data_IF_972512982136
#
_entry.id   IF_972512982136
#
_cell.length_a   1.000
_cell.length_b   1.000
_cell.length_c   1.000
_cell.angle_alpha   90.00
_cell.angle_beta   90.00
_cell.angle_gamma   90.00
#
_symmetry.space_group_name_H-M   'P 1'
#
loop_
_entity.id
_entity.type
_entity.pdbx_description
1 polymer ?
#
# COMPACT_ATOMS: atom_id res chain seq x y z
N UNK A 1 22.08 16.88 -26.20
CA UNK A 1 20.76 17.24 -27.09
C UNK A 1 19.95 16.20 -25.83
N UNK A 2 19.43 17.30 -25.23
CA UNK A 2 17.82 16.41 -24.17
C UNK A 2 17.28 15.48 -25.21
N UNK A 3 17.04 14.36 -24.79
CA UNK A 3 16.12 13.22 -25.03
C UNK A 3 14.91 14.05 -24.44
N UNK A 4 14.23 14.79 -25.09
CA UNK A 4 12.56 14.40 -25.42
C UNK A 4 11.97 13.21 -25.51
N UNK A 5 11.17 12.81 -24.38
CA UNK A 5 9.82 11.56 -24.54
C UNK A 5 8.86 12.41 -24.39
N UNK A 6 7.60 11.92 -25.83
CA UNK A 6 6.54 12.80 -25.91
C UNK A 6 5.95 11.48 -25.39
N UNK A 7 4.72 12.10 -24.75
CA UNK A 7 3.18 10.55 -24.40
C UNK A 7 1.94 11.46 -24.76
N UNK A 8 1.56 10.31 -25.24
CA UNK A 8 -0.14 10.86 -25.93
C UNK A 8 -1.16 10.08 -24.89
N UNK A 9 -2.23 10.64 -24.90
CA UNK A 9 -3.24 9.86 -23.58
C UNK A 9 -4.45 10.33 -24.63
N UNK A 10 -4.83 9.00 -24.97
CA UNK A 10 -6.72 9.39 -25.76
C UNK A 10 -7.66 8.78 -24.95
N UNK A 11 -8.78 9.51 -25.01
CA UNK A 11 -9.76 9.08 -24.37
C UNK A 11 -10.67 8.28 -24.95
N UNK A 12 -10.89 6.80 -24.78
CA UNK A 12 -11.73 6.15 -25.09
C UNK A 12 -12.62 5.91 -24.48
N UNK A 13 -14.20 6.60 -24.92
CA UNK A 13 -15.08 6.83 -24.63
C UNK A 13 -16.42 7.28 -25.36
N UNK A 14 -16.69 6.68 -25.80
CA UNK A 14 -17.67 6.95 -27.11
C UNK A 14 -18.91 7.85 -26.44
N UNK A 15 -19.33 9.40 -26.13
CA UNK A 15 -20.55 10.05 -25.23
C UNK A 15 -21.83 9.63 -26.23
N UNK A 16 -22.06 9.37 -27.16
CA UNK A 16 -23.21 9.31 -27.89
C UNK A 16 -22.61 8.72 -29.19
N UNK A 17 -23.55 7.47 -29.65
CA UNK A 17 -23.76 6.73 -30.79
C UNK A 17 -23.86 7.82 -31.97
N UNK A 18 -24.44 8.71 -31.58
CA UNK A 18 -25.00 9.91 -32.70
C UNK A 18 -24.15 10.78 -33.55
N UNK A 19 -22.90 11.02 -32.65
CA UNK A 19 -21.90 11.83 -32.61
C UNK A 19 -20.48 11.23 -33.44
N UNK A 20 -20.00 9.94 -33.56
CA UNK A 20 -19.23 9.32 -34.63
C UNK A 20 -19.23 9.66 -35.98
N UNK A 21 -18.09 10.75 -36.52
CA UNK A 21 -17.76 10.54 -37.59
C UNK A 21 -16.80 9.20 -37.84
N UNK A 22 -17.10 8.46 -38.22
CA UNK A 22 -16.49 7.48 -38.81
C UNK A 22 -14.85 7.90 -39.56
N UNK A 23 -14.74 8.86 -40.42
CA UNK A 23 -13.82 9.74 -40.96
C UNK A 23 -12.78 9.71 -39.65
N UNK A 24 -13.28 10.58 -38.57
CA UNK A 24 -12.56 10.93 -37.24
C UNK A 24 -11.73 9.76 -36.88
N UNK A 25 -12.92 8.59 -36.63
CA UNK A 25 -11.55 7.27 -35.97
C UNK A 25 -11.09 6.49 -36.57
N UNK A 26 -10.90 6.96 -38.52
CA UNK A 26 -10.08 6.47 -39.37
C UNK A 26 -8.82 6.91 -39.06
N UNK A 27 -9.30 8.18 -38.68
CA UNK A 27 -7.86 9.32 -39.20
C UNK A 27 -7.46 9.02 -37.66
N UNK A 28 -8.03 8.60 -36.53
CA UNK A 28 -7.59 8.46 -35.34
C UNK A 28 -6.69 6.92 -34.84
N UNK A 29 -7.40 6.28 -35.66
CA UNK A 29 -6.40 4.82 -35.84
C UNK A 29 -5.18 4.60 -36.48
N UNK A 30 -5.24 5.87 -37.12
CA UNK A 30 -3.95 5.71 -38.62
C UNK A 30 -2.93 6.35 -37.84
N UNK A 31 -3.40 7.56 -37.00
CA UNK A 31 -2.75 8.16 -35.94
C UNK A 31 -2.06 7.49 -34.79
N UNK A 32 -2.47 6.75 -34.56
CA UNK A 32 -1.99 5.75 -33.48
C UNK A 32 -0.87 4.84 -33.83
N UNK A 33 -0.96 4.40 -35.03
CA UNK A 33 -0.13 3.65 -35.76
C UNK A 33 1.19 4.44 -36.06
N UNK A 34 0.59 5.60 -36.51
CA UNK A 34 2.23 6.04 -36.87
C UNK A 34 2.82 6.46 -35.82
N UNK A 35 2.29 6.23 -33.83
CA UNK A 35 3.31 7.25 -33.16
C UNK A 35 4.37 5.54 -32.86
N UNK A 36 3.52 4.28 -32.89
CA UNK A 36 4.66 3.41 -32.03
C UNK A 36 5.51 3.15 -32.84
N UNK A 37 6.06 3.26 -34.14
CA UNK A 37 7.71 3.59 -34.78
C UNK A 37 8.35 4.59 -34.41
N UNK A 38 7.89 5.58 -33.71
CA UNK A 38 8.44 6.70 -33.50
C UNK A 38 8.65 6.91 -31.88
N UNK A 39 8.34 5.73 -31.29
CA UNK A 39 9.04 5.70 -29.65
C UNK A 39 8.07 6.77 -28.77
N UNK A 40 7.25 7.11 -29.39
CA UNK A 40 6.17 7.88 -28.84
C UNK A 40 5.02 6.58 -27.95
N UNK A 41 5.25 6.37 -26.61
CA UNK A 41 4.27 5.98 -25.63
C UNK A 41 2.70 6.56 -25.67
N UNK A 42 1.81 5.72 -26.00
CA UNK A 42 0.56 6.00 -26.12
C UNK A 42 0.01 5.06 -25.84
N UNK A 43 -0.88 5.85 -24.47
CA UNK A 43 -2.28 5.11 -23.24
C UNK A 43 -3.98 5.11 -23.92
N UNK A 44 -5.10 4.50 -23.52
CA UNK A 44 -6.36 4.64 -23.68
C UNK A 44 -6.87 4.89 -22.26
N UNK A 45 -7.55 5.49 -22.13
CA UNK A 45 -8.29 5.85 -20.80
C UNK A 45 -9.89 5.90 -20.95
N UNK A 46 -10.73 5.72 -19.83
CA UNK A 46 -12.07 5.68 -19.88
C UNK A 46 -12.80 6.81 -19.00
N UNK A 47 -12.21 6.82 -18.05
CA UNK A 47 -12.40 8.11 -17.57
C UNK A 47 -11.16 8.46 -16.34
N UNK A 48 -11.39 9.46 -15.93
CA UNK A 48 -10.44 10.34 -15.27
C UNK A 48 -9.41 9.79 -14.23
N UNK A 49 -9.75 8.65 -13.13
CA UNK A 49 -9.16 8.42 -12.56
C UNK A 49 -8.41 6.83 -13.21
N UNK A 50 -8.35 6.58 -14.06
CA UNK A 50 -7.54 5.56 -15.35
C UNK A 50 -6.42 6.40 -15.70
N UNK A 51 -7.26 8.15 -15.90
CA UNK A 51 -5.80 8.15 -16.82
C UNK A 51 -5.00 9.24 -15.82
N UNK A 52 -5.57 9.34 -14.45
CA UNK A 52 -4.57 9.44 -13.42
C UNK A 52 -3.47 8.26 -13.30
N UNK A 53 -3.80 7.48 -13.17
CA UNK A 53 -3.01 6.07 -12.93
C UNK A 53 -2.26 6.00 -14.26
N UNK A 54 -2.56 5.92 -15.19
CA UNK A 54 -1.63 6.27 -16.25
C UNK A 54 -0.44 6.84 -16.55
N UNK A 55 -1.06 8.22 -15.81
CA UNK A 55 0.26 10.09 -15.59
C UNK A 55 1.07 9.38 -14.90
N UNK A 56 0.39 8.83 -13.56
CA UNK A 56 1.52 8.29 -13.03
C UNK A 56 2.24 7.35 -12.98
N UNK A 57 2.14 6.24 -13.45
CA UNK A 57 2.75 4.70 -13.91
C UNK A 57 3.98 5.42 -14.65
N UNK A 58 3.59 6.32 -15.95
CA UNK A 58 4.41 6.73 -17.06
C UNK A 58 4.97 7.96 -16.97
N UNK A 59 4.88 8.75 -15.76
CA UNK A 59 5.33 9.70 -15.56
C UNK A 59 7.24 9.48 -14.52
N UNK A 60 6.65 8.26 -13.87
CA UNK A 60 7.44 8.31 -12.65
C UNK A 60 9.06 7.45 -13.12
N UNK A 61 8.52 6.87 -14.05
CA UNK A 61 9.83 6.01 -14.42
C UNK A 61 10.69 6.82 -15.02
N UNK A 62 10.20 7.90 -16.29
CA UNK A 62 11.10 9.13 -17.02
C UNK A 62 11.97 10.19 -15.75
N UNK A 63 10.81 10.42 -14.66
CA UNK A 63 11.65 10.98 -13.53
C UNK A 63 12.75 10.05 -12.39
N UNK A 64 12.61 9.03 -12.42
CA UNK A 64 13.75 7.92 -11.55
C UNK A 64 14.93 8.09 -12.56
N UNK A 65 14.89 7.85 -13.81
CA UNK A 65 15.74 7.76 -15.42
C UNK A 65 16.58 9.20 -15.02
N UNK A 66 15.50 9.80 -15.07
CA UNK A 66 16.20 11.88 -15.20
C UNK A 66 16.96 11.93 -13.34
N UNK A 67 17.10 11.34 -12.46
CA UNK A 67 16.88 11.19 -11.09
C UNK A 67 17.91 10.31 -10.86
N UNK A 68 18.42 9.40 -11.65
CA UNK A 68 19.68 8.37 -11.53
C UNK A 68 20.72 9.04 -12.49
N UNK A 69 20.47 9.69 -13.46
CA UNK A 69 21.40 10.20 -14.55
C UNK A 69 21.85 11.31 -14.03
N UNK A 70 21.07 12.41 -13.16
CA UNK A 70 21.63 13.79 -12.47
C UNK A 70 22.15 13.09 -11.04
N UNK A 71 23.04 12.76 -10.87
CA UNK A 71 23.22 12.68 -9.46
C UNK A 71 22.40 13.70 -8.38
N UNK A 72 21.30 13.35 -8.32
CA UNK A 72 20.56 14.48 -7.02
C UNK A 72 20.01 13.90 -6.25
N UNK A 73 21.19 13.66 -4.81
CA UNK A 73 20.92 13.11 -3.73
C UNK A 73 20.07 13.74 -2.65
N UNK A 74 18.34 13.55 -2.91
CA UNK A 74 17.52 13.82 -2.34
C UNK A 74 17.78 12.60 -1.09
N UNK A 75 18.30 12.96 0.20
CA UNK A 75 18.52 12.18 1.11
C UNK A 75 17.10 13.10 1.79
N UNK A 76 15.92 11.84 1.88
CA UNK A 76 14.95 13.30 3.05
C UNK A 76 15.65 13.35 4.37
N UNK A 77 15.73 15.27 4.43
CA UNK A 77 16.45 15.41 5.94
C UNK A 77 15.24 14.74 6.72
N UNK A 78 15.41 13.81 8.00
CA UNK A 78 14.86 13.63 9.30
C UNK A 78 15.32 11.98 9.47
N UNK A 79 16.13 11.32 9.92
CA UNK A 79 16.34 10.32 10.06
C UNK A 79 17.14 10.31 11.51
N UNK A 80 16.15 10.09 12.33
CA UNK A 80 16.93 9.99 14.26
C UNK A 80 18.02 9.49 14.15
N UNK A 81 19.23 9.87 13.85
CA UNK A 81 20.66 9.14 14.65
C UNK A 81 20.57 7.85 15.19
N UNK A 82 21.23 7.25 15.14
CA UNK A 82 21.96 5.40 15.89
C UNK A 82 20.93 4.99 17.14
N UNK A 83 20.47 3.66 16.50
CA UNK A 83 20.06 2.29 17.43
C UNK A 83 20.75 1.55 16.60
N UNK A 84 21.87 1.63 17.32
CA UNK A 84 22.25 0.07 17.44
C UNK A 84 22.28 -0.63 18.35
N UNK A 85 21.12 -1.63 17.47
CA UNK A 85 20.63 -3.00 18.28
C UNK A 85 21.14 -4.25 17.72
N UNK A 86 22.62 -4.03 19.08
CA UNK A 86 23.03 -5.86 19.08
C UNK A 86 21.54 -6.20 19.89
N UNK A 87 21.49 -7.10 18.67
CA UNK A 87 20.41 -7.86 19.16
C UNK A 87 21.76 -9.46 20.23
N UNK A 88 21.36 -9.60 21.59
CA UNK A 88 22.17 -9.76 22.25
C UNK A 88 20.86 -10.91 23.45
N UNK A 89 20.49 -11.83 23.14
CA UNK A 89 19.15 -12.14 24.21
C UNK A 89 17.62 -12.74 23.99
N UNK A 90 17.67 -13.49 22.71
CA UNK A 90 16.02 -14.26 22.73
C UNK A 90 16.80 -15.58 22.88
N UNK A 91 16.23 -16.48 23.66
CA UNK A 91 16.78 -17.71 24.52
C UNK A 91 16.35 -18.66 23.04
N UNK A 92 18.02 -19.87 22.82
CA UNK A 92 18.17 -20.68 21.61
C UNK A 92 16.94 -21.51 21.31
N UNK A 93 15.67 -21.43 20.69
CA UNK A 93 15.48 -22.36 20.39
C UNK A 93 16.30 -23.17 18.75
N UNK A 94 16.71 -24.22 18.99
CA UNK A 94 17.94 -25.30 18.16
C UNK A 94 16.62 -25.83 17.26
N UNK A 95 16.47 -24.84 16.51
CA UNK A 95 16.23 -25.24 14.88
C UNK A 95 17.29 -25.13 14.09
N UNK A 96 18.07 -25.90 13.28
CA UNK A 96 19.02 -25.73 12.45
C UNK A 96 18.69 -24.99 11.31
N UNK A 97 19.44 -23.78 11.48
CA UNK A 97 18.78 -22.67 10.80
C UNK A 97 20.71 -22.76 9.22
N UNK A 98 19.39 -23.30 8.20
CA UNK A 98 20.07 -23.55 6.80
C UNK A 98 20.73 -22.33 6.33
N UNK A 99 21.85 -21.61 5.66
CA UNK A 99 22.39 -20.58 5.67
C UNK A 99 21.17 -20.09 4.54
N UNK A 100 21.14 -18.46 4.70
CA UNK A 100 19.81 -18.04 3.98
C UNK A 100 20.78 -18.41 2.05
N UNK A 101 21.71 -18.36 2.07
CA UNK A 101 22.30 -18.86 0.99
C UNK A 101 22.31 -20.15 0.29
N UNK A 102 21.80 -21.26 0.77
CA UNK A 102 21.41 -22.72 0.54
C UNK A 102 19.63 -22.90 0.26
N UNK A 103 19.12 -21.46 0.05
CA UNK A 103 17.86 -21.70 -0.20
C UNK A 103 17.35 -21.57 -1.80
N UNK A 104 17.14 -23.29 -2.18
CA UNK A 104 16.32 -23.42 -3.44
C UNK A 104 15.16 -22.68 -4.17
N UNK A 105 15.04 -22.58 -5.04
CA UNK A 105 13.71 -22.00 -5.61
C UNK A 105 12.48 -22.34 -4.98
N UNK A 106 12.35 -23.83 -5.04
CA UNK A 106 11.25 -24.39 -4.17
C UNK A 106 10.99 -23.43 -2.44
N UNK A 107 12.13 -23.17 -2.20
CA UNK A 107 11.95 -22.99 -0.11
C UNK A 107 11.69 -21.76 -0.69
N UNK A 108 12.17 -20.67 -1.42
CA UNK A 108 12.32 -19.47 -1.69
C UNK A 108 10.58 -19.22 -2.63
N UNK A 109 9.79 -19.87 -3.11
CA UNK A 109 8.46 -19.84 -3.21
C UNK A 109 7.45 -20.55 -2.28
N UNK A 110 7.91 -20.95 -1.51
CA UNK A 110 7.22 -21.45 -0.27
C UNK A 110 7.10 -20.53 0.33
N UNK A 111 8.02 -19.81 0.84
CA UNK A 111 8.37 -18.41 1.50
C UNK A 111 7.77 -17.20 1.15
N UNK A 112 7.76 -16.78 0.36
CA UNK A 112 6.78 -16.09 -0.59
C UNK A 112 5.39 -16.34 -1.11
N UNK A 113 4.83 -17.27 -0.98
CA UNK A 113 3.39 -17.95 -0.67
C UNK A 113 2.93 -17.73 0.97
N UNK A 114 3.62 -18.01 1.29
CA UNK A 114 3.44 -17.81 3.20
C UNK A 114 3.43 -16.17 3.74
N UNK A 115 4.62 -15.67 3.14
CA UNK A 115 5.05 -13.92 3.39
C UNK A 115 3.53 -13.05 2.70
N UNK A 116 3.04 -13.82 1.61
CA UNK A 116 1.99 -12.90 0.53
C UNK A 116 0.68 -13.39 1.62
N UNK A 117 0.14 -14.81 1.75
CA UNK A 117 -0.88 -15.04 2.54
C UNK A 117 -1.20 -14.20 3.88
N UNK A 118 0.43 -14.12 4.43
CA UNK A 118 0.02 -13.69 6.11
C UNK A 118 -0.29 -11.78 5.76
N UNK A 119 0.55 -11.48 4.61
CA UNK A 119 0.01 -10.17 3.92
C UNK A 119 -1.33 -10.15 4.00
N UNK A 120 -1.84 -11.16 3.65
CA UNK A 120 -3.54 -10.61 3.11
C UNK A 120 -4.09 -10.96 3.86
N UNK A 121 -3.56 -11.68 5.00
CA UNK A 121 -4.49 -11.59 6.78
C UNK A 121 -4.28 -10.51 7.36
N UNK A 122 -3.61 -10.10 7.35
CA UNK A 122 -2.99 -8.75 8.35
C UNK A 122 -3.89 -7.92 7.70
N UNK A 123 -3.74 -7.55 6.41
CA UNK A 123 -4.54 -6.56 5.56
C UNK A 123 -5.75 -6.65 5.82
N UNK A 124 -7.05 -7.89 5.43
CA UNK A 124 -7.80 -8.26 6.05
C UNK A 124 -8.69 -7.55 7.70
N UNK A 125 -7.27 -8.02 8.26
CA UNK A 125 -7.70 -7.59 9.54
C UNK A 125 -7.53 -5.85 10.16
N UNK A 126 -6.81 -5.50 9.60
CA UNK A 126 -6.96 -3.81 9.39
C UNK A 126 -8.16 -3.25 9.04
N UNK A 127 -8.68 -4.09 7.61
CA UNK A 127 -10.07 -3.30 7.69
C UNK A 127 -10.88 -3.72 8.48
N UNK A 128 -11.45 -4.38 9.09
CA UNK A 128 -12.13 -5.11 10.23
C UNK A 128 -12.14 -4.28 11.41
N UNK A 129 -10.76 -3.94 11.57
CA UNK A 129 -10.18 -3.00 13.10
C UNK A 129 -10.59 -1.73 12.66
N UNK A 130 -11.04 -1.03 11.24
CA UNK A 130 -11.17 0.24 10.88
C UNK A 130 -12.78 0.03 11.22
N UNK A 131 -13.45 -1.23 10.87
CA UNK A 131 -14.92 -1.15 10.38
C UNK A 131 -15.24 -0.86 11.99
N UNK A 132 -15.04 -1.90 12.89
CA UNK A 132 -15.19 -1.78 14.05
C UNK A 132 -15.37 -0.86 15.09
N UNK A 133 -14.00 0.03 14.37
CA UNK A 133 -13.33 1.33 15.40
C UNK A 133 -14.79 1.99 14.75
N UNK A 134 -14.90 2.38 13.54
CA UNK A 134 -15.67 3.26 12.64
C UNK A 134 -17.21 3.09 13.32
N UNK A 135 -17.96 1.99 13.19
CA UNK A 135 -19.00 1.24 13.75
C UNK A 135 -19.32 1.56 15.28
N UNK A 136 -18.45 1.62 16.12
CA UNK A 136 -18.47 1.66 17.43
C UNK A 136 -17.95 3.36 17.70
N UNK A 137 -17.75 4.14 16.88
CA UNK A 137 -17.71 5.49 16.92
C UNK A 137 -18.93 6.21 16.64
N UNK A 138 -19.56 5.41 15.59
CA UNK A 138 -21.00 6.02 15.52
C UNK A 138 -21.99 5.76 16.33
N UNK A 139 -21.85 4.65 17.30
CA UNK A 139 -22.74 4.11 18.27
C UNK A 139 -22.43 5.22 19.25
N UNK A 140 -21.53 5.62 19.71
CA UNK A 140 -20.96 6.27 20.37
C UNK A 140 -21.59 7.49 20.39
N UNK A 141 -21.34 8.21 19.17
CA UNK A 141 -21.73 9.70 18.80
C UNK A 141 -23.35 9.62 19.46
N UNK A 142 -24.71 8.55 18.53
CA UNK A 142 -25.61 8.76 19.20
C UNK A 142 -25.93 8.61 20.46
N UNK A 143 -24.87 7.99 21.34
CA UNK A 143 -25.29 8.15 22.67
C UNK A 143 -25.39 8.92 23.48
N UNK A 144 -23.81 9.93 22.93
CA UNK A 144 -23.42 11.21 23.84
C UNK A 144 -24.42 11.95 23.32
N UNK A 145 -25.48 11.97 22.40
CA UNK A 145 -26.16 12.98 21.64
C UNK A 145 -27.36 12.78 22.80
N UNK A 146 -27.89 11.40 23.09
CA UNK A 146 -28.99 11.14 23.77
C UNK A 146 -28.61 10.92 25.21
N UNK A 147 -27.46 10.93 25.68
CA UNK A 147 -27.21 11.53 27.17
C UNK A 147 -26.82 12.81 27.40
N UNK A 148 -26.87 13.52 26.58
CA UNK A 148 -27.01 15.17 26.15
C UNK A 148 -27.70 15.61 26.61
N UNK A 149 -29.38 15.16 26.26
CA UNK A 149 -30.88 15.43 26.14
C UNK A 149 -30.97 14.68 27.93
N UNK A 150 -30.74 13.76 28.25
CA UNK A 150 -31.02 13.33 30.02
C UNK A 150 -30.33 13.72 31.54
N UNK A 151 -29.80 15.03 30.90
CA UNK A 151 -29.13 15.63 32.22
C UNK A 151 -28.19 14.72 32.92
N UNK A 152 -27.73 13.53 32.34
CA UNK A 152 -26.40 12.91 32.86
C UNK A 152 -25.58 14.07 33.78
N UNK A 153 -25.34 13.16 34.70
CA UNK A 153 -23.95 14.23 35.85
C UNK A 153 -23.24 13.97 34.89
N UNK A 154 -21.61 15.00 35.07
CA UNK A 154 -20.62 15.07 34.64
C UNK A 154 -19.40 13.92 34.35
N UNK A 155 -20.25 13.24 36.17
CA UNK A 155 -19.07 11.69 36.07
C UNK A 155 -19.74 10.79 35.20
N UNK A 156 -21.05 10.81 35.31
CA UNK A 156 -21.68 9.62 34.66
C UNK A 156 -21.51 9.82 33.06
N UNK A 157 -21.01 11.04 32.27
CA UNK A 157 -20.65 11.26 31.02
C UNK A 157 -18.73 11.18 30.90
N UNK A 158 -18.13 11.48 31.88
CA UNK A 158 -16.84 11.12 32.14
C UNK A 158 -16.56 9.40 31.99
N UNK A 159 -17.37 8.82 32.97
CA UNK A 159 -17.24 7.58 33.07
C UNK A 159 -17.69 6.55 31.58
N UNK A 160 -18.27 6.80 30.45
CA UNK A 160 -18.71 6.92 29.83
C UNK A 160 -17.96 7.25 28.41
N UNK A 161 -17.44 8.05 28.54
CA UNK A 161 -16.03 8.64 27.68
C UNK A 161 -15.10 7.72 27.65
N UNK A 162 -14.59 7.47 28.78
CA UNK A 162 -13.43 7.00 29.60
C UNK A 162 -13.42 5.15 28.91
N UNK A 163 -14.68 4.47 28.92
CA UNK A 163 -15.05 3.07 29.13
C UNK A 163 -14.38 3.25 27.36
N UNK A 164 -15.33 3.94 26.52
CA UNK A 164 -14.86 4.40 25.00
C UNK A 164 -13.29 4.70 24.90
N UNK A 165 -12.90 5.17 25.32
CA UNK A 165 -11.27 5.48 25.44
C UNK A 165 -10.84 4.09 25.79
N UNK A 166 -11.16 3.42 26.63
CA UNK A 166 -10.36 2.28 26.40
C UNK A 166 -10.38 0.86 25.62
N UNK A 167 -11.64 0.95 25.09
CA UNK A 167 -11.66 0.63 23.65
C UNK A 167 -10.96 0.81 22.50
N UNK A 168 -10.88 2.88 22.32
CA UNK A 168 -10.11 2.77 20.91
C UNK A 168 -8.76 2.78 21.82
N UNK A 169 -8.34 2.84 22.44
CA UNK A 169 -6.42 2.12 22.94
C UNK A 169 -6.54 0.44 22.26
N UNK A 170 -7.26 -0.13 23.05
CA UNK A 170 -7.48 -1.65 22.60
C UNK A 170 -7.26 -1.90 21.01
N UNK A 171 -8.11 -0.94 20.41
CA UNK A 171 -8.15 -1.19 19.16
C UNK A 171 -7.15 -0.77 18.34
N UNK A 172 -6.73 0.18 18.48
CA UNK A 172 -5.45 1.19 18.38
C UNK A 172 -4.28 0.50 18.26
N UNK A 173 -4.19 -0.29 19.54
CA UNK A 173 -2.86 -1.58 19.39
C UNK A 173 -3.12 -2.73 18.64
N UNK A 174 -4.06 -3.13 18.43
CA UNK A 174 -4.37 -4.25 17.71
C UNK A 174 -3.92 -3.99 15.93
N UNK A 175 -4.39 -2.21 15.89
CA UNK A 175 -3.95 -2.06 14.16
C UNK A 175 -2.89 -1.67 14.31
N UNK A 176 -1.78 -1.10 15.22
CA UNK A 176 -0.53 -1.42 15.32
C UNK A 176 0.27 -2.65 14.96
N UNK A 177 0.26 -3.40 15.73
CA UNK A 177 0.30 -4.77 15.53
C UNK A 177 0.35 -5.36 13.85
N UNK A 178 -1.19 -4.94 13.42
CA UNK A 178 -1.45 -5.95 12.42
C UNK A 178 -0.75 -5.23 11.38
N UNK A 179 -0.62 -3.94 11.32
CA UNK A 179 0.19 -2.96 10.41
C UNK A 179 1.55 -3.51 10.58
N UNK A 180 2.66 -3.48 11.69
CA UNK A 180 3.85 -4.33 11.21
C UNK A 180 4.00 -5.40 11.11
N UNK A 181 2.71 -6.18 11.23
CA UNK A 181 3.10 -7.94 10.52
C UNK A 181 2.55 -7.78 8.94
N UNK A 182 2.13 -7.16 8.65
CA UNK A 182 1.06 -6.72 7.57
C UNK A 182 3.21 -6.31 6.83
N UNK A 183 3.98 -5.16 7.35
CA UNK A 183 5.15 -4.94 6.59
C UNK A 183 5.86 -5.88 7.21
N UNK A 184 6.42 -7.00 7.95
CA UNK A 184 7.09 -7.72 8.03
C UNK A 184 7.18 -8.48 6.93
N UNK A 185 5.59 -8.86 6.84
CA UNK A 185 5.82 -10.17 5.89
C UNK A 185 5.72 -9.47 4.52
N UNK A 186 5.35 -8.43 4.03
CA UNK A 186 5.49 -8.26 2.81
C UNK A 186 6.70 -7.86 2.44
N UNK A 187 7.65 -7.30 3.17
CA UNK A 187 9.17 -7.24 2.91
C UNK A 187 9.65 -8.76 2.87
N UNK A 188 9.18 -9.56 3.57
CA UNK A 188 9.89 -10.92 3.24
C UNK A 188 9.31 -11.90 1.61
N UNK A 189 8.32 -11.33 1.69
CA UNK A 189 7.90 -11.33 0.22
C UNK A 189 8.60 -10.90 -0.93
N UNK A 190 8.44 -9.62 -0.76
CA UNK A 190 9.18 -9.26 -2.01
C UNK A 190 10.78 -9.15 -2.22
N UNK A 191 11.96 -9.44 -0.98
CA UNK A 191 12.75 -10.61 -0.76
C UNK A 191 13.02 -12.04 -1.43
N UNK A 192 11.78 -12.31 -0.99
CA UNK A 192 12.27 -13.65 -1.42
C UNK A 192 11.55 -13.80 -3.22
N UNK A 193 11.10 -12.97 -4.15
CA UNK A 193 10.81 -12.87 -5.10
C UNK A 193 11.76 -12.36 -5.82
N UNK A 194 12.28 -11.26 -5.39
CA UNK A 194 13.85 -10.69 -5.94
C UNK A 194 14.50 -11.91 -6.38
N UNK A 195 14.83 -12.80 -4.71
CA UNK A 195 15.91 -13.91 -4.90
C UNK A 195 15.66 -15.07 -5.80
N UNK A 196 13.90 -15.20 -5.94
CA UNK A 196 13.89 -16.06 -6.85
C UNK A 196 13.79 -16.06 -8.18
N UNK A 197 13.85 -14.57 -8.57
CA UNK A 197 13.81 -13.70 -9.97
C UNK A 197 15.74 -14.43 -10.25
N UNK A 198 16.33 -13.83 -9.30
CA UNK A 198 18.04 -14.30 -9.25
C UNK A 198 18.13 -15.66 -9.87
N UNK A 199 17.56 -16.62 -9.15
CA UNK A 199 17.62 -17.76 -9.18
C UNK A 199 17.61 -18.73 -10.58
N UNK A 200 16.18 -18.34 -11.19
CA UNK A 200 15.83 -18.52 -12.14
C UNK A 200 16.74 -18.09 -13.37
N UNK A 201 17.13 -17.11 -13.35
CA UNK A 201 18.24 -16.73 -14.51
C UNK A 201 19.90 -17.36 -14.41
N UNK A 202 19.81 -18.29 -13.54
CA UNK A 202 20.95 -19.47 -13.58
C UNK A 202 20.18 -20.73 -13.78
N UNK A 203 19.59 -21.27 -13.91
CA UNK A 203 18.36 -22.69 -14.28
C UNK A 203 18.32 -22.88 -15.78
N UNK A 204 18.38 -23.60 -16.02
CA UNK A 204 18.13 -24.48 -17.24
C UNK A 204 16.65 -24.88 -17.78
N UNK A 205 16.13 -24.61 -16.51
CA UNK A 205 14.54 -24.78 -16.83
C UNK A 205 13.14 -23.19 -16.82
N UNK A 206 14.22 -22.07 -16.92
CA UNK A 206 13.28 -21.15 -17.15
C UNK A 206 12.25 -20.86 -17.38
N UNK A 207 11.47 -21.98 -17.85
CA UNK A 207 10.20 -21.70 -18.65
C UNK A 207 9.20 -21.89 -17.44
N UNK A 208 9.64 -23.00 -16.40
CA UNK A 208 8.23 -23.55 -15.99
C UNK A 208 7.92 -22.13 -14.60
N UNK A 209 9.90 -22.22 -13.89
CA UNK A 209 9.70 -21.19 -13.32
C UNK A 209 9.67 -19.32 -13.59
N UNK A 210 9.38 -19.71 -15.05
CA UNK A 210 8.50 -18.39 -15.76
C UNK A 210 6.68 -18.24 -15.16
N UNK A 211 6.65 -19.04 -15.35
CA UNK A 211 5.19 -19.43 -14.74
C UNK A 211 4.98 -18.48 -13.83
N UNK A 212 6.22 -18.97 -12.46
CA UNK A 212 5.60 -19.27 -10.54
C UNK A 212 5.56 -17.96 -10.76
N UNK A 213 7.00 -17.23 -11.39
CA UNK A 213 7.54 -15.75 -11.34
C UNK A 213 6.31 -14.96 -11.41
N UNK A 214 5.29 -15.06 -12.74
CA UNK A 214 4.77 -14.13 -13.28
C UNK A 214 3.14 -14.09 -12.51
N UNK A 215 2.84 -15.84 -11.74
CA UNK A 215 1.81 -16.05 -10.76
C UNK A 215 2.10 -14.81 -9.79
N UNK A 216 3.33 -14.71 -9.01
CA UNK A 216 3.76 -13.90 -7.47
C UNK A 216 3.68 -12.26 -8.18
N UNK A 217 3.94 -12.09 -9.53
CA UNK A 217 3.67 -10.47 -9.98
C UNK A 217 2.47 -9.87 -10.14
N UNK A 218 1.25 -11.16 -10.39
CA UNK A 218 0.21 -10.71 -10.67
C UNK A 218 -0.65 -10.63 -9.19
N UNK A 219 -0.28 -11.47 -8.27
CA UNK A 219 -0.35 -11.28 -7.30
C UNK A 219 -0.65 -9.90 -6.36
N UNK A 220 1.45 -9.90 -6.41
CA UNK A 220 1.58 -8.21 -6.05
C UNK A 220 0.80 -7.42 -6.71
N UNK A 221 0.67 -7.35 -8.36
CA UNK A 221 -0.10 -6.14 -8.53
C UNK A 221 -1.64 -6.50 -8.26
N UNK A 222 -2.28 -7.02 -7.41
CA UNK A 222 -3.51 -6.94 -7.03
C UNK A 222 -3.56 -6.42 -5.71
N UNK A 223 -2.42 -6.75 -4.52
CA UNK A 223 -1.93 -5.99 -3.45
C UNK A 223 -2.07 -4.24 -3.67
N UNK A 224 -1.36 -4.18 -4.92
CA UNK A 224 -1.20 -2.85 -4.98
C UNK A 224 -2.26 -2.24 -5.48
N UNK A 225 -2.95 -3.06 -5.79
CA UNK A 225 -4.23 -2.36 -6.28
C UNK A 225 -5.15 -2.13 -4.83
N UNK A 226 -5.18 -3.54 -4.20
CA UNK A 226 -6.02 -3.05 -2.95
C UNK A 226 -5.37 -2.06 -1.76
N UNK A 227 -3.88 -1.80 -1.97
CA UNK A 227 -3.61 -0.56 -1.22
C UNK A 227 -3.82 0.37 -1.69
N UNK A 228 -3.57 0.59 -3.15
CA UNK A 228 -4.50 1.45 -3.07
C UNK A 228 -5.65 2.33 -3.13
N UNK A 229 -6.66 1.61 -3.52
CA UNK A 229 -8.21 1.33 -2.94
C UNK A 229 -8.08 1.94 -1.16
N UNK A 230 -7.76 0.97 -0.33
CA UNK A 230 -7.74 0.96 1.06
C UNK A 230 -6.88 2.72 1.65
N UNK A 231 -6.07 3.10 0.62
CA UNK A 231 -5.29 4.50 1.25
C UNK A 231 -6.33 5.69 1.14
N UNK A 232 -7.28 5.92 0.42
CA UNK A 232 -8.18 7.05 0.26
C UNK A 232 -9.19 6.60 1.80
N UNK A 233 -9.71 5.77 1.95
CA UNK A 233 -10.54 5.12 3.36
C UNK A 233 -9.17 5.24 4.71
N UNK A 234 -8.28 5.23 4.48
CA UNK A 234 -7.41 4.99 5.50
C UNK A 234 -7.24 7.09 6.45
N UNK A 235 -6.84 7.05 4.60
CA UNK A 235 -6.64 8.94 4.75
C UNK A 235 -8.13 9.56 5.41
N UNK A 236 -9.18 8.92 4.66
CA UNK A 236 -10.31 9.82 5.09
C UNK A 236 -10.83 9.60 6.64
N UNK A 237 -10.32 7.89 7.42
CA UNK A 237 -10.70 8.13 8.85
C UNK A 237 -9.47 9.08 9.67
N UNK A 238 -8.23 8.91 9.07
CA UNK A 238 -7.62 9.70 9.85
C UNK A 238 -8.14 11.18 10.25
N UNK A 239 -8.67 11.48 9.26
CA UNK A 239 -9.25 12.87 9.12
C UNK A 239 -10.43 13.15 10.02
N UNK A 240 -11.24 12.21 9.75
CA UNK A 240 -12.17 12.12 10.72
C UNK A 240 -11.66 11.71 12.40
N UNK A 241 -10.51 11.44 12.83
CA UNK A 241 -10.03 11.25 13.95
C UNK A 241 -9.54 11.87 14.40
N UNK A 242 -8.75 13.04 13.75
CA UNK A 242 -8.25 14.27 13.81
C UNK A 242 -8.98 15.47 14.28
N UNK A 243 -10.21 15.30 13.89
CA UNK A 243 -11.20 16.28 13.79
C UNK A 243 -12.17 16.37 15.45
N UNK A 244 -11.75 14.80 15.64
CA UNK A 244 -12.88 14.76 17.12
C UNK A 244 -12.26 15.78 18.02
N UNK A 245 -13.07 16.13 19.01
CA UNK A 245 -12.42 17.00 19.47
C UNK A 245 -12.03 17.05 21.59
N UNK A 246 -11.22 17.80 21.57
CA UNK A 246 -10.53 16.90 23.10
C UNK A 246 -11.62 17.20 23.96
N UNK A 247 -11.61 15.76 24.62
CA UNK A 247 -12.93 15.13 25.38
C UNK A 247 -11.92 15.37 27.31
N UNK A 248 -11.63 14.26 27.52
CA UNK A 248 -10.70 13.69 28.77
C UNK A 248 -9.17 13.47 28.19
N UNK A 249 -8.41 13.20 29.56
CA UNK A 249 -6.87 13.34 29.15
C UNK A 249 -6.91 11.59 28.66
N UNK A 250 -8.04 10.35 28.72
CA UNK A 250 -7.71 9.50 28.67
C UNK A 250 -7.98 9.53 26.84
N UNK A 251 -9.61 9.86 27.09
CA UNK A 251 -9.88 9.91 25.79
C UNK A 251 -9.10 10.39 24.36
N UNK A 252 -8.39 11.45 24.81
CA UNK A 252 -7.16 12.10 24.27
C UNK A 252 -6.06 11.61 24.00
N UNK A 253 -5.31 10.55 25.10
CA UNK A 253 -4.47 9.41 25.25
C UNK A 253 -5.09 8.55 24.25
N UNK A 254 -5.66 8.04 24.30
CA UNK A 254 -6.21 6.96 23.12
C UNK A 254 -6.57 7.34 22.06
N UNK A 255 -7.25 8.51 21.73
CA UNK A 255 -6.92 9.32 20.03
C UNK A 255 -5.76 9.41 19.44
N UNK A 256 -4.54 9.64 20.43
CA UNK A 256 -3.29 10.12 19.64
C UNK A 256 -2.76 8.17 19.48
N UNK A 257 -2.60 7.07 20.43
CA UNK A 257 -2.57 5.54 20.15
C UNK A 257 -3.36 5.57 18.56
N UNK A 258 -4.69 5.74 18.72
CA UNK A 258 -5.04 5.30 17.57
C UNK A 258 -4.75 6.37 16.22
N UNK A 259 -4.16 7.34 16.49
CA UNK A 259 -3.60 8.02 15.21
C UNK A 259 -2.28 7.72 15.12
N UNK A 260 -0.98 6.84 15.89
CA UNK A 260 -0.21 6.67 15.61
C UNK A 260 -0.42 5.53 14.86
N UNK A 261 -1.24 4.55 15.38
CA UNK A 261 -1.18 3.31 14.19
C UNK A 261 -1.85 3.45 13.10
N UNK A 262 -2.63 4.10 12.77
CA UNK A 262 -3.48 4.78 11.47
C UNK A 262 -2.03 5.21 10.43
N UNK A 263 -0.81 5.76 11.23
CA UNK A 263 0.02 5.98 10.18
C UNK A 263 0.82 5.00 10.46
N UNK A 264 1.03 4.22 11.19
CA UNK A 264 1.42 2.73 10.66
C UNK A 264 1.04 2.46 9.40
N UNK A 265 -0.09 2.17 9.11
CA UNK A 265 -0.72 1.54 8.28
C UNK A 265 -0.33 2.52 6.76
N UNK A 266 0.07 3.66 7.10
CA UNK A 266 0.09 4.35 5.86
C UNK A 266 1.52 3.94 5.64
N UNK A 267 2.49 3.99 6.53
CA UNK A 267 4.14 3.62 5.88
C UNK A 267 3.87 2.18 5.28
N UNK A 268 2.83 1.43 5.98
CA UNK A 268 2.75 0.38 5.52
C UNK A 268 2.10 0.21 4.07
N UNK A 269 1.48 0.97 3.59
CA UNK A 269 1.51 0.80 2.44
C UNK A 269 2.07 1.92 1.65
N UNK A 270 2.44 2.47 1.90
CA UNK A 270 3.99 3.36 1.19
C UNK A 270 4.88 2.83 0.67
N UNK A 271 5.26 1.42 1.68
CA UNK A 271 6.23 0.42 1.71
C UNK A 271 5.68 -0.81 0.48
N UNK A 272 4.61 -1.25 0.59
CA UNK A 272 4.17 -2.01 -0.59
C UNK A 272 4.07 -1.35 -2.04
N UNK A 273 3.96 0.20 -2.08
CA UNK A 273 3.92 0.42 -3.24
C UNK A 273 5.17 0.27 -3.67
N UNK A 274 6.14 0.75 -3.12
CA UNK A 274 7.46 1.39 -3.50
C UNK A 274 8.30 -0.72 -3.62
N UNK A 275 7.99 -1.56 -2.42
CA UNK A 275 8.33 -2.86 -2.82
C UNK A 275 8.06 -3.28 -4.08
N UNK A 276 6.51 -3.10 -4.56
CA UNK A 276 6.48 -3.74 -5.81
C UNK A 276 7.13 -3.36 -6.47
N UNK A 277 7.40 -1.62 -6.86
CA UNK A 277 8.24 -1.36 -7.96
C UNK A 277 9.46 -1.97 -7.65
N UNK A 278 10.12 -1.96 -6.61
CA UNK A 278 11.41 -2.75 -6.68
C UNK A 278 11.31 -4.63 -6.89
N UNK A 279 10.17 -5.19 -6.95
CA UNK A 279 10.34 -6.26 -7.78
C UNK A 279 10.16 -6.04 -8.82
N UNK A 280 9.19 -5.27 -9.55
CA UNK A 280 9.23 -5.27 -11.09
C UNK A 280 10.89 -4.72 -11.89
N UNK A 281 11.03 -4.01 -10.82
CA UNK A 281 12.72 -3.28 -11.56
C UNK A 281 13.86 -4.52 -11.64
N UNK A 282 13.68 -5.39 -10.95
CA UNK A 282 14.85 -6.44 -10.42
C UNK A 282 14.12 -7.64 -11.00
N UNK A 283 13.36 -8.07 -11.58
CA UNK A 283 12.60 -9.44 -12.17
C UNK A 283 12.90 -9.32 -13.87
#
# INVERSE_FOLDING_TARGET
MGRYRVQVYFRDRIDSVSSISIDEFSKLTEFRKQLEPRGVLYRLFKNDDELQREVRVNIQRPIQEYLKSNEIDFTPHGQPKDFDVSVKDAPAATESAIPVEDFGILDRAEEAEKAIDSTGKSLTRITELMQEIASETNKQVATIESQLISNASSAEKRAFINHFADFLKSKAIALDQEAKAARASFSLFASSIVALAGLQKESQESEKYRSELANFLSVAELMLNTVIENRTSIAGFRTAVVNIPRITIQFNQAKKLLLDAIDECQVFFDEVERGIFEITAKT
#
